data_IF_919758260620
#
_entry.id   IF_919758260620
#
_cell.length_a   1.000
_cell.length_b   1.000
_cell.length_c   1.000
_cell.angle_alpha   90.00
_cell.angle_beta   90.00
_cell.angle_gamma   90.00
#
_symmetry.space_group_name_H-M   'P 1'
#
loop_
_entity.id
_entity.type
_entity.pdbx_description
1 polymer ?
#
# COMPACT_ATOMS: atom_id res chain seq x y z
N UNK A 1 2.13 30.23 12.13
CA UNK A 1 1.62 29.21 10.91
C UNK A 1 2.69 29.02 9.84
N UNK A 2 3.74 28.24 9.82
CA UNK A 2 4.45 28.09 9.11
C UNK A 2 4.00 28.03 7.52
N UNK A 3 3.99 28.26 6.88
CA UNK A 3 3.43 28.10 5.26
C UNK A 3 4.48 27.74 3.74
N UNK A 4 4.43 26.88 3.08
CA UNK A 4 5.51 26.74 2.38
C UNK A 4 5.55 27.94 1.57
N UNK A 5 6.49 28.22 0.66
CA UNK A 5 6.43 29.86 -0.18
C UNK A 5 5.92 30.17 -1.39
N UNK A 6 5.21 30.91 -1.90
CA UNK A 6 4.59 30.71 -3.13
C UNK A 6 5.43 29.97 -4.24
N UNK A 7 7.11 30.75 -4.01
CA UNK A 7 8.10 30.00 -4.90
C UNK A 7 8.23 28.82 -4.83
N UNK A 8 8.53 28.26 -3.66
CA UNK A 8 8.48 26.71 -3.12
C UNK A 8 7.44 26.25 -4.01
N UNK A 9 6.14 26.29 -3.80
CA UNK A 9 4.66 26.02 -4.40
C UNK A 9 5.17 25.84 -5.95
N UNK A 10 5.30 26.91 -6.51
CA UNK A 10 5.55 26.80 -8.15
C UNK A 10 6.42 25.60 -8.27
N UNK A 11 7.91 25.84 -7.71
CA UNK A 11 9.02 24.88 -7.87
C UNK A 11 8.05 23.47 -7.77
N UNK A 12 7.60 23.07 -7.15
CA UNK A 12 6.75 21.81 -6.57
C UNK A 12 5.68 21.54 -7.86
N UNK A 13 4.87 22.35 -8.12
CA UNK A 13 4.34 22.07 -9.03
C UNK A 13 5.00 21.67 -10.83
N UNK A 14 5.99 21.35 -10.62
CA UNK A 14 6.57 21.71 -12.23
C UNK A 14 7.33 20.18 -11.95
N UNK A 15 7.57 19.60 -10.48
CA UNK A 15 8.20 17.90 -10.33
C UNK A 15 7.19 17.05 -10.82
N UNK A 16 7.52 15.43 -11.42
CA UNK A 16 6.64 14.86 -11.65
C UNK A 16 6.46 13.80 -10.37
N UNK A 17 5.25 13.38 -10.39
CA UNK A 17 4.91 12.32 -9.36
C UNK A 17 5.91 11.48 -8.83
N UNK A 18 6.49 10.74 -9.55
CA UNK A 18 7.62 9.93 -9.25
C UNK A 18 8.77 10.41 -8.41
N UNK A 19 9.13 11.10 -8.67
CA UNK A 19 10.22 12.11 -7.62
C UNK A 19 9.50 12.74 -6.35
N UNK A 20 7.96 13.22 -6.30
CA UNK A 20 7.43 13.33 -5.65
C UNK A 20 7.86 12.31 -4.51
N UNK A 21 7.28 11.04 -4.62
CA UNK A 21 7.38 10.18 -3.91
C UNK A 21 8.65 9.56 -3.26
N UNK A 22 9.26 9.77 -4.10
CA UNK A 22 11.21 9.13 -3.54
C UNK A 22 11.34 10.25 -2.73
N UNK A 23 10.86 11.90 -3.01
CA UNK A 23 11.37 13.26 -1.91
C UNK A 23 10.69 12.93 -0.86
N UNK A 24 9.64 12.31 -0.44
CA UNK A 24 8.65 12.76 0.69
C UNK A 24 7.94 13.64 0.69
N UNK A 25 7.30 13.98 -0.64
CA UNK A 25 6.79 15.45 -0.77
C UNK A 25 4.96 14.74 -1.39
N UNK A 26 3.78 14.97 -0.16
CA UNK A 26 2.73 15.12 -0.45
C UNK A 26 2.05 15.40 -1.95
N UNK A 27 0.92 14.25 -2.47
CA UNK A 27 0.23 14.88 -3.68
C UNK A 27 -0.25 16.29 -2.86
N UNK A 28 -1.21 17.05 -3.76
CA UNK A 28 -1.65 17.95 -3.29
C UNK A 28 -3.31 17.55 -2.36
N UNK A 29 -3.69 16.58 -2.90
CA UNK A 29 -5.16 15.81 -2.05
C UNK A 29 -4.79 15.31 -0.73
N UNK A 30 -3.67 14.61 -0.93
CA UNK A 30 -3.06 13.94 0.67
C UNK A 30 -2.72 15.22 1.54
N UNK A 31 -1.71 16.21 0.79
CA UNK A 31 -1.94 17.69 2.04
C UNK A 31 -2.79 17.91 2.21
N UNK A 32 -4.30 18.30 1.44
CA UNK A 32 -5.25 18.95 2.43
C UNK A 32 -6.12 18.13 2.94
N UNK A 33 -6.03 16.69 2.77
CA UNK A 33 -6.61 15.31 3.38
C UNK A 33 -5.99 16.02 4.84
N UNK A 34 -4.72 15.82 5.04
CA UNK A 34 -3.99 16.15 6.71
C UNK A 34 -4.07 17.19 7.32
N UNK A 35 -4.11 18.54 5.98
CA UNK A 35 -4.28 19.37 6.96
C UNK A 35 -5.66 19.68 7.86
N UNK A 36 -6.72 18.73 6.94
CA UNK A 36 -7.90 18.95 7.61
C UNK A 36 -7.90 17.87 9.32
N UNK A 37 -7.43 16.61 8.52
CA UNK A 37 -6.77 16.18 9.96
C UNK A 37 -6.42 16.68 11.12
N UNK A 38 -5.19 17.73 10.91
CA UNK A 38 -4.64 17.97 11.85
C UNK A 38 -5.71 19.10 12.32
N UNK A 39 -6.64 19.84 12.19
CA UNK A 39 -7.71 20.34 11.90
C UNK A 39 -8.61 19.72 13.40
N UNK A 40 -9.22 18.75 12.97
CA UNK A 40 -9.83 18.11 13.68
C UNK A 40 -9.53 17.75 14.73
N UNK A 41 -8.50 17.08 14.54
CA UNK A 41 -7.67 16.37 15.71
C UNK A 41 -7.29 17.54 16.75
N UNK A 42 -7.07 19.05 16.30
CA UNK A 42 -6.52 19.86 16.90
C UNK A 42 -8.25 20.36 17.84
N UNK A 43 -9.29 20.34 17.33
CA UNK A 43 -10.52 20.51 17.92
C UNK A 43 -10.82 19.44 18.47
N UNK A 44 -11.17 18.30 18.44
CA UNK A 44 -11.17 17.29 19.30
C UNK A 44 -10.22 16.95 20.52
N UNK A 45 -9.25 17.60 20.53
CA UNK A 45 -8.30 17.35 21.78
C UNK A 45 -7.86 18.43 22.84
N UNK A 46 -8.57 20.41 22.24
CA UNK A 46 -8.49 21.19 22.27
C UNK A 46 -8.00 21.49 24.24
N UNK A 47 -8.91 20.88 24.68
CA UNK A 47 -8.78 21.05 26.16
C UNK A 47 -7.61 20.02 26.77
N UNK A 48 -6.93 19.28 26.17
CA UNK A 48 -5.51 18.36 26.19
C UNK A 48 -4.12 19.02 25.32
N UNK A 49 -4.66 19.71 25.03
CA UNK A 49 -3.26 20.07 24.15
C UNK A 49 -2.71 21.06 24.89
N UNK A 50 -0.95 20.69 24.48
CA UNK A 50 0.15 22.21 25.51
C UNK A 50 0.03 22.93 24.48
N UNK A 51 0.49 24.58 25.36
CA UNK A 51 0.39 25.36 24.55
C UNK A 51 1.70 25.18 23.39
N UNK A 52 1.61 25.08 22.05
CA UNK A 52 2.77 24.80 20.57
C UNK A 52 2.54 23.48 20.87
N UNK A 53 1.49 22.79 21.29
CA UNK A 53 1.48 20.94 21.21
C UNK A 53 0.49 20.24 20.11
N UNK A 54 0.87 21.40 18.87
CA UNK A 54 0.51 20.59 17.83
C UNK A 54 1.60 20.51 17.03
N UNK A 55 2.46 19.45 16.44
CA UNK A 55 3.43 19.25 15.57
C UNK A 55 3.18 18.77 14.56
N UNK A 56 3.90 19.69 13.54
CA UNK A 56 3.14 19.51 12.16
C UNK A 56 4.66 19.81 11.46
N UNK A 57 4.87 19.42 10.33
CA UNK A 57 5.95 19.76 9.47
C UNK A 57 6.36 21.38 9.19
N UNK A 58 7.25 21.81 9.51
CA UNK A 58 7.12 23.16 9.33
C UNK A 58 7.16 24.36 7.52
N UNK A 59 6.92 23.05 6.88
CA UNK A 59 6.11 23.26 5.80
C UNK A 59 4.55 23.57 5.46
N UNK A 60 3.88 23.12 7.35
CA UNK A 60 2.72 22.95 7.24
C UNK A 60 1.52 21.73 7.78
N UNK A 61 0.96 21.39 7.80
CA UNK A 61 0.26 20.20 8.53
C UNK A 61 0.13 19.18 7.25
N UNK A 62 -0.15 20.01 6.27
CA UNK A 62 -0.33 19.00 4.97
C UNK A 62 0.95 18.53 4.42
N UNK A 63 2.16 18.53 5.15
CA UNK A 63 3.53 18.15 4.80
C UNK A 63 3.66 17.46 5.89
N UNK A 64 3.23 16.70 6.74
CA UNK A 64 3.72 15.64 7.67
C UNK A 64 2.68 14.66 7.37
N UNK A 65 3.76 13.38 7.69
CA UNK A 65 3.38 12.32 7.00
C UNK A 65 2.49 11.55 8.31
N UNK A 66 2.99 12.13 9.88
CA UNK A 66 2.18 12.08 10.50
C UNK A 66 1.95 13.25 11.39
N UNK A 67 0.85 13.28 12.29
CA UNK A 67 0.49 14.56 13.08
C UNK A 67 0.75 13.95 14.43
N UNK A 68 1.70 15.01 15.01
CA UNK A 68 1.92 14.80 16.23
C UNK A 68 1.18 15.97 17.17
N UNK A 69 0.48 15.23 18.33
CA UNK A 69 -0.26 16.15 19.10
C UNK A 69 0.76 16.03 20.68
N UNK A 70 0.61 17.02 21.02
CA UNK A 70 1.44 16.98 22.79
C UNK A 70 0.57 17.78 23.29
N UNK A 71 0.00 16.87 24.46
CA UNK A 71 -1.15 16.26 25.79
C UNK A 71 -0.67 16.58 26.85
N UNK A 72 -1.29 16.89 27.78
CA UNK A 72 -0.91 17.30 29.57
C UNK A 72 -1.33 16.17 29.93
N UNK A 73 -2.00 15.39 29.19
CA UNK A 73 -2.89 14.05 29.62
C UNK A 73 -3.58 13.20 28.43
N UNK A 74 -3.19 12.21 28.95
CA UNK A 74 -3.86 10.93 27.71
C UNK A 74 -5.58 11.56 27.59
N UNK A 75 -6.32 11.31 26.54
CA UNK A 75 -7.17 11.22 26.06
C UNK A 75 -7.92 9.80 26.42
N UNK A 76 -9.36 9.63 26.77
CA UNK A 76 -10.00 8.22 27.13
C UNK A 76 -10.13 7.56 25.60
N UNK A 77 -9.59 6.73 25.14
CA UNK A 77 -9.83 6.03 24.24
C UNK A 77 -11.29 6.15 23.49
N UNK A 78 -12.39 5.80 24.11
CA UNK A 78 -13.75 6.03 24.45
C UNK A 78 -13.84 7.31 23.21
N UNK A 79 -13.45 8.72 23.67
CA UNK A 79 -13.88 9.81 23.45
C UNK A 79 -13.72 9.58 21.81
N UNK A 80 -12.12 9.34 21.54
CA UNK A 80 -11.38 9.36 19.98
C UNK A 80 -12.50 8.13 19.06
N UNK A 81 -12.72 6.70 19.79
CA UNK A 81 -13.41 5.94 18.89
C UNK A 81 -14.88 6.57 18.71
N UNK A 82 -15.43 7.40 19.69
CA UNK A 82 -16.82 8.03 19.39
C UNK A 82 -16.69 8.92 17.98
N UNK A 83 -15.44 9.27 17.51
CA UNK A 83 -15.35 10.04 16.69
C UNK A 83 -15.35 9.56 15.33
N UNK A 84 -15.56 8.27 15.48
CA UNK A 84 -15.21 6.93 14.25
C UNK A 84 -13.39 6.83 14.35
N UNK A 85 -12.59 7.15 15.17
CA UNK A 85 -11.25 7.27 14.34
C UNK A 85 -10.91 6.10 14.88
N UNK A 86 -10.12 5.51 14.76
CA UNK A 86 -9.32 3.79 14.68
C UNK A 86 -7.93 4.08 15.55
N UNK A 87 -7.61 2.96 16.48
CA UNK A 87 -6.84 3.18 16.98
C UNK A 87 -6.04 2.06 16.25
N UNK A 88 -4.22 2.54 15.56
CA UNK A 88 -3.39 1.65 15.26
C UNK A 88 -2.51 0.92 15.92
N UNK A 89 -2.35 1.33 17.58
CA UNK A 89 -1.16 0.74 18.19
C UNK A 89 -1.23 -0.91 17.77
N UNK A 90 -2.30 -1.95 18.26
CA UNK A 90 -2.52 -3.32 17.67
C UNK A 90 -1.80 -3.44 15.97
N UNK A 91 -2.09 -3.30 15.40
CA UNK A 91 -1.40 -3.12 14.10
C UNK A 91 -0.29 -2.82 13.74
N UNK A 92 0.47 -2.34 14.63
CA UNK A 92 2.08 -1.50 14.19
C UNK A 92 2.40 -2.29 15.28
N UNK A 93 2.19 -2.62 16.68
CA UNK A 93 2.76 -4.04 17.28
C UNK A 93 2.94 -5.51 16.23
N UNK A 94 1.78 -5.64 15.63
CA UNK A 94 1.94 -7.12 14.92
C UNK A 94 3.13 -6.61 13.57
N UNK A 95 3.01 -5.56 13.33
CA UNK A 95 4.40 -5.09 12.71
C UNK A 95 5.56 -5.04 13.21
N UNK A 96 5.77 -5.12 14.15
CA UNK A 96 6.98 -5.00 14.93
C UNK A 96 7.30 -3.72 14.95
N UNK A 97 6.41 -2.46 14.81
CA UNK A 97 6.74 -1.19 15.38
C UNK A 97 6.16 -0.78 16.24
N UNK A 98 6.98 -0.24 17.37
CA UNK A 98 6.82 0.04 18.42
C UNK A 98 5.89 1.47 18.91
N UNK A 99 4.69 2.00 18.91
CA UNK A 99 4.02 3.02 18.67
C UNK A 99 2.93 2.74 20.33
N UNK A 100 2.45 4.08 20.66
CA UNK A 100 1.84 4.55 21.37
C UNK A 100 1.14 5.24 21.65
N UNK A 101 -0.48 5.42 21.22
CA UNK A 101 -1.18 6.36 21.18
C UNK A 101 -1.42 6.95 19.89
N UNK A 102 -1.25 5.89 18.54
CA UNK A 102 -1.40 6.27 17.37
C UNK A 102 -2.93 5.73 17.20
N UNK A 103 -3.11 6.57 15.99
CA UNK A 103 -4.49 6.87 15.53
C UNK A 103 -4.89 6.95 14.10
N UNK A 104 -5.93 6.44 13.78
CA UNK A 104 -6.35 6.78 12.04
C UNK A 104 -7.32 7.87 12.03
N UNK A 105 -7.28 9.40 11.55
CA UNK A 105 -8.57 10.35 11.88
C UNK A 105 -9.16 10.28 10.81
N UNK A 106 -10.63 9.74 11.06
CA UNK A 106 -11.60 9.40 10.17
C UNK A 106 -12.66 10.45 10.23
N UNK A 107 -12.87 10.76 9.07
CA UNK A 107 -14.29 12.01 8.45
C UNK A 107 -15.09 11.31 7.32
N UNK A 108 -16.35 11.22 7.60
CA UNK A 108 -17.43 10.79 6.37
C UNK A 108 -16.91 9.33 5.50
N UNK A 109 -16.43 8.39 7.01
CA UNK A 109 -15.77 7.07 6.17
C UNK A 109 -14.29 6.81 5.66
N UNK A 110 -13.91 8.60 5.46
CA UNK A 110 -12.19 8.16 4.59
C UNK A 110 -11.15 8.54 5.82
N UNK A 111 -10.17 7.95 5.91
CA UNK A 111 -9.09 8.01 6.51
C UNK A 111 -8.23 9.32 6.05
N UNK A 112 -8.40 10.40 6.62
CA UNK A 112 -7.22 11.87 6.53
C UNK A 112 -6.39 11.65 6.91
N UNK A 113 -5.60 11.12 7.98
CA UNK A 113 -3.98 11.17 8.50
C UNK A 113 -4.20 10.50 9.43
N UNK A 114 -2.75 9.75 9.47
CA UNK A 114 -2.47 9.40 11.26
C UNK A 114 -2.18 10.20 11.90
N UNK A 115 -2.23 10.17 13.18
CA UNK A 115 -2.06 11.04 14.32
C UNK A 115 -1.50 10.22 15.43
N UNK A 116 -0.47 10.90 15.86
CA UNK A 116 0.18 10.32 17.20
C UNK A 116 0.34 11.12 17.86
N UNK A 117 -0.32 10.84 19.54
CA UNK A 117 -0.16 11.49 21.15
C UNK A 117 0.71 11.08 21.36
N UNK A 118 1.05 12.26 22.36
CA UNK A 118 2.83 12.39 23.04
C UNK A 118 2.06 13.42 23.76
N UNK A 119 2.63 12.83 25.30
CA UNK A 119 2.48 13.10 26.77
C UNK A 119 3.92 14.07 27.01
N UNK A 120 3.72 15.61 27.44
CA UNK A 120 4.49 16.59 27.66
C UNK A 120 5.22 16.95 26.46
N UNK A 121 5.89 18.35 26.64
CA UNK A 121 6.43 19.58 25.53
C UNK A 121 6.69 18.72 24.09
N UNK A 122 6.46 19.53 22.93
CA UNK A 122 7.24 19.28 21.76
C UNK A 122 8.77 18.80 22.28
N UNK A 123 9.32 18.54 21.38
CA UNK A 123 10.93 18.41 20.93
C UNK A 123 11.28 19.73 20.20
N UNK A 124 12.53 20.34 20.25
CA UNK A 124 12.69 21.24 19.25
C UNK A 124 12.98 20.77 17.74
N UNK A 125 12.43 21.94 16.82
CA UNK A 125 11.97 21.83 15.80
C UNK A 125 13.33 20.65 14.93
N UNK A 126 14.48 21.91 15.06
CA UNK A 126 15.85 21.56 13.98
C UNK A 126 16.37 20.60 15.14
N UNK A 127 16.32 20.31 16.17
CA UNK A 127 16.80 18.55 17.05
C UNK A 127 16.17 17.81 16.26
N UNK A 128 14.81 17.72 15.73
CA UNK A 128 13.63 17.12 14.99
C UNK A 128 14.41 16.54 13.85
N UNK A 129 14.28 17.61 13.00
CA UNK A 129 15.08 17.57 11.40
C UNK A 129 16.21 16.94 11.34
N UNK A 130 16.93 17.20 12.29
CA UNK A 130 18.25 16.62 12.14
C UNK A 130 18.52 14.80 13.05
N UNK A 131 17.84 14.77 13.55
CA UNK A 131 17.59 13.09 14.50
C UNK A 131 16.92 12.75 13.22
N UNK A 132 16.13 13.04 12.12
CA UNK A 132 15.17 12.41 11.13
C UNK A 132 16.65 12.04 9.78
N UNK A 133 17.24 12.95 9.61
CA UNK A 133 18.46 13.18 8.45
C UNK A 133 19.71 11.89 8.65
N UNK A 134 20.06 11.68 10.22
CA UNK A 134 20.99 11.45 10.77
C UNK A 134 20.30 9.87 10.87
N UNK A 135 19.09 9.67 11.30
CA UNK A 135 18.08 7.78 10.87
C UNK A 135 18.55 7.80 9.24
N UNK A 136 18.31 8.45 8.60
CA UNK A 136 17.79 7.81 7.15
C UNK A 136 19.26 7.85 6.46
N UNK A 137 20.01 8.88 6.87
CA UNK A 137 21.37 9.09 6.03
C UNK A 137 21.58 9.20 5.03
N UNK A 138 20.23 10.12 4.81
CA UNK A 138 19.63 10.93 4.01
C UNK A 138 19.16 11.85 3.99
N UNK A 139 19.56 13.35 3.05
CA UNK A 139 18.63 14.52 3.15
C UNK A 139 17.83 14.49 1.51
N UNK A 140 16.41 14.60 1.87
CA UNK A 140 15.56 14.43 0.48
C UNK A 140 15.11 16.12 0.79
N UNK A 141 14.43 16.39 -0.46
CA UNK A 141 14.30 17.78 -0.81
C UNK A 141 13.38 18.38 0.34
N UNK A 142 12.44 17.33 0.00
CA UNK A 142 11.11 17.52 1.44
C UNK A 142 12.11 18.26 3.20
N UNK A 143 13.17 17.65 3.06
CA UNK A 143 13.85 18.13 4.87
C UNK A 143 14.51 19.19 4.08
N UNK A 144 15.25 19.81 3.00
CA UNK A 144 15.59 21.32 2.59
C UNK A 144 14.98 21.66 2.69
N UNK A 145 13.68 21.68 2.00
CA UNK A 145 12.59 22.83 2.48
C UNK A 145 12.28 23.38 3.69
N UNK A 146 11.98 22.26 4.60
CA UNK A 146 11.45 22.02 6.22
C UNK A 146 12.70 23.07 6.46
N UNK A 147 14.06 22.88 6.47
CA UNK A 147 15.18 23.73 6.86
C UNK A 147 15.19 25.30 6.06
N UNK A 148 14.79 25.36 4.93
CA UNK A 148 14.36 26.89 4.86
C UNK A 148 13.25 27.03 5.49
N UNK A 149 12.17 26.88 5.93
CA UNK A 149 11.13 26.92 7.02
C UNK A 149 11.09 27.62 7.98
N UNK A 150 12.65 27.03 8.46
CA UNK A 150 12.65 26.76 9.88
C UNK A 150 14.20 28.34 9.55
N UNK A 151 14.59 28.33 8.83
CA UNK A 151 15.55 29.55 8.90
C UNK A 151 14.69 30.75 8.90
N UNK A 152 13.57 30.82 7.88
CA UNK A 152 12.59 32.05 7.33
C UNK A 152 12.10 32.35 8.94
N UNK A 153 12.16 31.85 9.88
CA UNK A 153 10.68 31.46 11.48
C UNK A 153 11.98 31.94 12.44
N UNK A 154 13.52 32.55 12.20
CA UNK A 154 14.42 32.46 13.03
C UNK A 154 15.33 31.48 13.40
N UNK A 155 14.90 30.35 13.59
CA UNK A 155 15.75 29.44 13.57
C UNK A 155 17.29 29.51 13.63
N UNK A 156 18.05 29.11 14.68
CA UNK A 156 19.57 29.23 14.45
C UNK A 156 19.44 27.64 13.82
N UNK A 157 20.11 26.98 12.81
CA UNK A 157 20.47 25.93 12.64
C UNK A 157 22.44 25.71 12.80
N UNK A 158 22.29 24.38 13.44
CA UNK A 158 23.90 24.09 13.60
C UNK A 158 24.79 23.77 12.60
N UNK A 159 25.23 25.34 12.24
CA UNK A 159 26.14 24.87 10.80
C UNK A 159 27.25 23.82 11.00
N UNK A 160 27.75 23.17 11.69
CA UNK A 160 28.59 21.90 11.99
C UNK A 160 28.34 20.60 11.54
N UNK A 161 26.87 20.82 11.54
CA UNK A 161 26.23 19.60 10.93
C UNK A 161 25.96 18.86 9.72
N UNK A 162 26.44 17.40 9.38
CA UNK A 162 26.32 17.70 7.81
C UNK A 162 24.91 17.69 7.11
N UNK A 163 23.95 17.58 7.85
CA UNK A 163 22.74 17.59 6.89
C UNK A 163 22.13 18.80 6.80
N UNK A 164 22.62 19.96 8.22
CA UNK A 164 22.62 21.52 7.64
C UNK A 164 23.55 22.11 6.69
N UNK A 165 24.55 21.23 6.20
CA UNK A 165 25.79 21.69 5.27
C UNK A 165 25.29 21.43 4.00
N UNK A 166 24.62 20.11 3.72
CA UNK A 166 23.88 19.71 2.55
C UNK A 166 22.62 20.70 2.27
N UNK A 167 21.77 20.87 3.61
CA UNK A 167 20.78 21.90 3.10
C UNK A 167 21.08 23.23 2.81
N UNK A 168 22.50 23.72 3.66
CA UNK A 168 22.66 25.22 2.92
C UNK A 168 23.40 24.92 1.72
N UNK A 169 23.88 24.02 1.16
CA UNK A 169 24.87 24.10 -0.27
C UNK A 169 23.38 23.92 -1.49
N UNK A 170 22.64 23.62 -0.99
CA UNK A 170 21.41 22.83 -2.05
C UNK A 170 20.67 24.63 -1.53
N UNK A 171 20.66 25.45 -0.99
CA UNK A 171 20.03 26.69 -0.72
C UNK A 171 20.80 27.57 -1.60
N UNK A 172 22.10 27.66 -1.22
CA UNK A 172 22.98 28.33 -2.30
C UNK A 172 22.75 28.09 -3.95
N UNK A 173 22.15 26.94 -4.48
CA UNK A 173 22.43 26.43 -5.40
C UNK A 173 20.55 26.37 -6.34
N UNK A 174 19.47 26.63 -5.57
CA UNK A 174 18.06 26.40 -6.25
C UNK A 174 17.53 27.56 -7.04
N UNK A 175 18.78 28.37 -7.36
CA UNK A 175 18.10 29.32 -8.89
C UNK A 175 18.06 27.65 -9.79
N UNK A 176 16.88 27.98 -10.61
CA UNK A 176 16.36 26.97 -11.05
C UNK A 176 17.11 25.78 -12.03
N UNK A 177 18.40 26.05 -12.05
CA UNK A 177 19.16 25.16 -12.07
C UNK A 177 19.51 23.81 -11.52
N UNK A 178 19.27 23.78 -10.38
CA UNK A 178 19.34 23.03 -8.97
C UNK A 178 18.45 22.10 -9.27
N UNK A 179 17.11 22.45 -9.18
CA UNK A 179 16.20 20.92 -9.82
C UNK A 179 16.48 20.59 -10.64
N UNK A 180 17.01 21.07 -12.27
CA UNK A 180 17.41 20.13 -13.01
C UNK A 180 18.37 19.09 -12.58
N UNK A 181 19.62 19.48 -12.14
CA UNK A 181 20.45 18.39 -11.32
C UNK A 181 19.74 17.26 -10.62
N UNK A 182 18.67 17.66 -9.60
CA UNK A 182 17.89 16.94 -8.66
C UNK A 182 17.02 15.87 -9.41
N UNK A 183 16.90 16.35 -10.90
CA UNK A 183 15.93 15.50 -11.82
C UNK A 183 16.53 13.93 -11.93
N UNK A 184 17.86 14.66 -12.55
CA UNK A 184 18.68 13.50 -13.35
C UNK A 184 19.82 13.05 -12.05
N UNK A 185 19.92 13.57 -10.78
CA UNK A 185 21.09 12.94 -10.06
C UNK A 185 20.32 12.15 -8.72
N UNK A 186 20.93 11.05 -8.33
CA UNK A 186 21.20 10.35 -6.75
C UNK A 186 20.34 11.22 -5.99
N UNK A 187 19.66 11.03 -5.22
CA UNK A 187 19.51 12.27 -3.60
C UNK A 187 20.95 12.25 -3.32
N UNK A 188 20.56 13.50 -2.59
CA UNK A 188 22.09 14.58 -1.95
C UNK A 188 22.52 13.61 -1.01
N UNK A 189 23.84 13.04 -0.76
CA UNK A 189 24.42 11.68 -0.21
C UNK A 189 24.05 10.27 -0.89
N UNK A 190 25.31 10.31 -1.07
CA UNK A 190 25.92 8.88 -1.45
C UNK A 190 25.22 8.36 -0.28
N UNK A 191 24.83 6.60 -1.02
CA UNK A 191 24.06 5.82 0.35
C UNK A 191 25.92 5.60 0.85
N UNK A 192 24.82 6.02 2.21
CA UNK A 192 26.71 6.72 3.18
C UNK A 192 26.87 4.78 3.54
N UNK A 193 28.27 4.35 3.95
CA UNK A 193 28.58 3.47 4.42
C UNK A 193 27.61 3.11 5.17
N UNK A 194 26.52 3.86 6.07
CA UNK A 194 25.38 3.60 6.75
C UNK A 194 24.86 2.48 6.28
N UNK A 195 24.30 2.65 5.27
CA UNK A 195 23.76 0.98 4.63
C UNK A 195 24.43 -0.05 4.47
N UNK A 196 25.11 0.12 4.39
CA UNK A 196 26.32 -1.32 4.59
C UNK A 196 26.47 -1.66 6.29
N UNK A 197 27.08 -0.93 6.63
CA UNK A 197 26.88 -0.84 8.39
C UNK A 197 25.64 -1.28 8.80
N UNK A 198 24.52 -0.44 8.52
CA UNK A 198 23.28 -1.06 8.73
C UNK A 198 22.49 -2.79 8.82
N UNK A 199 22.85 -2.84 7.49
CA UNK A 199 22.98 -4.44 6.82
C UNK A 199 24.09 -4.95 7.40
N UNK A 200 25.16 -5.21 7.81
CA UNK A 200 26.32 -5.87 8.68
C UNK A 200 25.52 -5.61 10.31
N UNK A 201 25.53 -4.59 10.88
CA UNK A 201 24.32 -4.50 12.02
C UNK A 201 23.28 -5.54 12.36
N UNK A 202 22.36 -5.56 11.08
CA UNK A 202 21.42 -6.74 10.85
C UNK A 202 21.48 -7.63 11.14
N UNK A 203 22.37 -8.31 9.89
CA UNK A 203 23.54 -9.50 10.07
C UNK A 203 24.06 -10.33 11.30
N UNK A 204 24.49 -8.85 11.85
CA UNK A 204 25.44 -9.16 13.67
C UNK A 204 24.28 -9.39 14.64
N UNK A 205 23.27 -8.95 14.46
CA UNK A 205 21.95 -8.67 15.76
C UNK A 205 21.57 -10.14 15.71
N UNK A 206 21.65 -11.13 14.36
CA UNK A 206 20.73 -12.68 14.76
C UNK A 206 18.97 -11.90 14.74
N UNK A 207 19.09 -10.67 14.84
CA UNK A 207 17.47 -10.24 14.29
C UNK A 207 17.20 -10.91 12.68
N UNK A 208 16.05 -11.36 13.16
CA UNK A 208 15.23 -12.02 11.65
C UNK A 208 15.13 -10.56 10.32
N UNK A 209 15.46 -11.01 9.37
CA UNK A 209 16.03 -9.94 8.13
C UNK A 209 14.23 -9.47 8.23
N UNK A 210 13.59 -10.23 8.23
CA UNK A 210 12.14 -10.85 7.47
C UNK A 210 11.35 -9.74 8.80
N UNK A 211 10.87 -8.84 8.65
CA UNK A 211 10.02 -7.73 9.42
C UNK A 211 8.52 -8.77 9.77
N UNK A 212 7.81 -8.54 10.55
CA UNK A 212 6.49 -9.27 10.36
C UNK A 212 5.55 -8.77 9.25
N UNK A 213 4.70 -9.27 8.70
CA UNK A 213 4.44 -9.12 7.15
C UNK A 213 2.82 -9.24 7.65
N UNK A 214 1.88 -8.46 7.64
CA UNK A 214 0.29 -8.99 7.24
C UNK A 214 -0.42 -8.81 6.38
N UNK A 215 -0.95 -10.13 5.39
CA UNK A 215 -1.77 -10.16 4.26
C UNK A 215 -2.80 -9.97 3.97
N UNK A 216 -3.28 -9.11 3.69
CA UNK A 216 -4.76 -9.05 3.54
C UNK A 216 -5.14 -9.23 1.79
N UNK A 217 -6.32 -10.05 1.67
CA UNK A 217 -6.72 -10.34 0.53
C UNK A 217 -8.13 -10.18 0.20
N UNK A 218 -8.07 -9.04 -0.98
CA UNK A 218 -9.46 -8.43 -1.52
C UNK A 218 -9.58 -9.80 -2.70
N UNK A 219 -10.95 -10.60 -2.87
CA UNK A 219 -11.59 -10.98 -3.52
C UNK A 219 -12.82 -10.66 -4.27
N UNK A 220 -13.47 -11.48 -5.53
CA UNK A 220 -14.89 -11.26 -5.96
C UNK A 220 -14.80 -11.31 -7.30
N UNK A 221 -15.67 -11.54 -8.04
CA UNK A 221 -15.70 -11.57 -9.42
C UNK A 221 -15.34 -10.43 -10.35
N UNK A 222 -14.89 -10.05 -12.04
CA UNK A 222 -14.67 -8.91 -12.28
C UNK A 222 -15.86 -7.99 -12.77
N UNK A 223 -15.37 -6.65 -11.85
CA UNK A 223 -16.82 -5.69 -12.16
C UNK A 223 -17.01 -5.75 -10.39
N UNK A 224 -16.70 -6.48 -9.43
CA UNK A 224 -17.23 -6.70 -8.65
C UNK A 224 -16.65 -5.11 -7.33
N UNK A 225 -15.43 -4.53 -7.40
CA UNK A 225 -14.71 -3.23 -6.66
C UNK A 225 -13.63 -3.83 -6.47
N UNK A 226 -13.02 -4.70 -6.10
CA UNK A 226 -12.01 -5.27 -5.80
C UNK A 226 -10.62 -4.03 -5.89
N UNK A 227 -10.29 -3.99 -6.93
CA UNK A 227 -9.45 -3.24 -7.74
C UNK A 227 -9.49 -1.79 -7.02
N UNK A 228 -10.55 -1.96 -6.73
CA UNK A 228 -10.82 -0.09 -6.12
C UNK A 228 -10.61 -0.02 -4.94
N UNK A 229 -11.28 -0.72 -4.22
CA UNK A 229 -10.98 -1.39 -2.35
C UNK A 229 -9.64 -2.06 -2.03
N UNK A 230 -8.71 -2.75 -2.82
CA UNK A 230 -7.76 -2.58 -2.33
C UNK A 230 -6.92 -1.48 -2.75
N UNK A 231 -7.13 -0.52 -3.64
CA UNK A 231 -6.36 0.67 -3.56
C UNK A 231 -6.58 1.73 -2.72
N UNK A 232 -8.18 1.65 -2.23
CA UNK A 232 -8.29 2.89 -1.25
C UNK A 232 -8.00 1.75 0.07
N UNK A 233 -7.96 1.06 0.92
CA UNK A 233 -7.70 0.41 1.66
C UNK A 233 -6.21 0.43 1.90
N UNK A 234 -5.03 -0.09 1.02
CA UNK A 234 -3.73 0.61 1.07
C UNK A 234 -3.50 2.56 0.77
N UNK A 235 -4.32 2.91 0.18
CA UNK A 235 -4.33 4.61 0.44
C UNK A 235 -4.61 5.35 1.93
N UNK A 236 -5.90 4.32 2.55
CA UNK A 236 -6.20 4.44 3.93
C UNK A 236 -5.10 4.49 4.84
N UNK A 237 -4.20 3.03 4.55
CA UNK A 237 -3.14 2.34 5.86
C UNK A 237 -1.75 3.35 5.18
N UNK A 238 -1.46 3.82 3.66
CA UNK A 238 -0.54 4.90 3.67
C UNK A 238 -0.42 6.50 4.35
N UNK A 239 -2.02 7.04 4.22
CA UNK A 239 -2.29 8.30 5.16
C UNK A 239 -2.27 8.46 6.63
N UNK A 240 -2.52 7.07 7.53
CA UNK A 240 -2.61 6.68 8.77
C UNK A 240 -1.22 5.97 8.72
N UNK A 241 -0.13 6.68 7.85
CA UNK A 241 1.22 6.43 8.10
C UNK A 241 1.95 4.86 8.52
N UNK A 242 0.84 4.22 7.83
CA UNK A 242 0.85 2.43 8.26
C UNK A 242 1.77 1.75 6.72
N UNK A 243 2.90 1.12 7.32
CA UNK A 243 3.66 0.97 5.86
C UNK A 243 3.28 -0.01 5.12
N UNK A 244 2.17 0.25 4.13
CA UNK A 244 1.57 -0.79 3.23
C UNK A 244 2.23 -0.73 1.84
N UNK A 245 2.10 -2.28 1.57
CA UNK A 245 2.69 -2.68 0.03
C UNK A 245 1.26 -3.02 -1.13
N UNK A 246 0.88 -3.09 -2.45
CA UNK A 246 -0.25 -3.38 -2.78
C UNK A 246 0.21 -4.35 -3.89
N UNK A 247 -0.33 -5.57 -4.11
CA UNK A 247 0.26 -6.81 -4.96
C UNK A 247 -1.31 -6.87 -5.58
N UNK A 248 -0.79 -7.11 -7.02
CA UNK A 248 -1.89 -8.20 -7.90
C UNK A 248 -1.17 -9.37 -8.50
N UNK A 249 -2.08 -10.25 -8.07
CA UNK A 249 -1.80 -11.53 -8.63
C UNK A 249 -2.63 -12.31 -9.29
N UNK A 250 -2.83 -13.26 -10.56
CA UNK A 250 -3.61 -13.80 -10.71
C UNK A 250 -2.84 -15.00 -11.58
N UNK A 251 -3.61 -16.16 -11.18
CA UNK A 251 -2.68 -17.20 -12.21
C UNK A 251 -2.77 -16.72 -13.59
N UNK A 252 -1.50 -17.06 -14.31
CA UNK A 252 -1.48 -17.35 -15.70
C UNK A 252 -0.97 -15.80 -16.19
N UNK A 253 -0.83 -14.89 -15.83
CA UNK A 253 -0.27 -13.06 -16.36
C UNK A 253 1.37 -13.21 -15.97
N UNK A 254 1.64 -13.67 -14.46
CA UNK A 254 3.12 -13.50 -14.96
C UNK A 254 3.93 -14.88 -14.25
N UNK A 255 5.16 -14.92 -14.31
CA UNK A 255 5.87 -13.41 -14.84
C UNK A 255 6.16 -13.72 -16.44
N UNK A 256 6.62 -12.45 -16.90
CA UNK A 256 6.97 -12.53 -18.19
C UNK A 256 7.61 -13.79 -19.43
N UNK A 257 8.68 -14.23 -18.51
CA UNK A 257 8.96 -15.84 -19.05
C UNK A 257 8.02 -16.71 -19.70
N UNK A 258 6.90 -16.80 -18.58
CA UNK A 258 5.70 -17.57 -18.68
C UNK A 258 5.08 -17.26 -19.94
N UNK A 259 5.32 -16.06 -20.58
CA UNK A 259 4.53 -15.16 -21.93
C UNK A 259 5.02 -15.31 -23.19
N UNK A 260 6.10 -16.13 -22.77
CA UNK A 260 7.29 -16.72 -23.72
C UNK A 260 7.26 -18.29 -24.20
N UNK A 261 7.20 -18.74 -22.91
CA UNK A 261 6.75 -20.40 -23.10
C UNK A 261 5.28 -20.70 -23.01
N UNK A 262 4.33 -19.86 -23.17
CA UNK A 262 2.92 -19.90 -23.32
C UNK A 262 2.79 -19.67 -25.07
N UNK A 263 3.53 -18.80 -25.84
CA UNK A 263 3.79 -18.47 -26.85
C UNK A 263 3.88 -19.81 -27.35
N UNK A 264 5.42 -20.65 -27.38
CA UNK A 264 6.26 -21.21 -27.69
C UNK A 264 5.34 -22.60 -27.53
N UNK A 265 4.18 -22.62 -26.37
CA UNK A 265 3.56 -23.87 -25.98
C UNK A 265 2.17 -23.40 -27.08
N UNK A 266 1.90 -22.93 -27.33
CA UNK A 266 0.47 -22.58 -28.32
C UNK A 266 1.20 -22.78 -29.74
N UNK A 267 2.08 -22.58 -29.94
CA UNK A 267 2.53 -22.37 -31.52
C UNK A 267 2.73 -24.14 -31.93
N UNK A 268 3.22 -24.64 -30.52
CA UNK A 268 3.69 -26.53 -30.92
C UNK A 268 2.50 -27.62 -30.90
N UNK A 269 1.00 -26.53 -30.15
CA UNK A 269 -0.18 -26.84 -30.24
C UNK A 269 -0.87 -26.58 -31.29
N UNK A 270 -0.29 -25.94 -32.72
CA UNK A 270 -1.06 -25.18 -33.70
C UNK A 270 -2.03 -23.97 -33.00
N UNK A 271 -2.07 -23.28 -32.11
CA UNK A 271 -3.03 -22.35 -31.76
C UNK A 271 -2.09 -21.48 -31.69
N UNK A 272 -3.05 -20.23 -32.04
CA UNK A 272 -2.97 -18.34 -32.22
C UNK A 272 -2.06 -18.40 -30.85
N UNK A 273 -0.79 -17.84 -31.50
CA UNK A 273 0.17 -17.24 -30.52
C UNK A 273 -0.48 -15.72 -29.91
N UNK A 274 -1.05 -15.49 -30.56
CA UNK A 274 -1.54 -13.63 -30.21
C UNK A 274 -2.72 -13.88 -29.06
N UNK A 275 -3.69 -15.28 -28.90
CA UNK A 275 -4.19 -15.29 -28.34
C UNK A 275 -4.24 -15.34 -26.91
N UNK A 276 -4.48 -13.95 -25.83
CA UNK A 276 -4.00 -14.49 -24.52
C UNK A 276 -5.17 -15.09 -23.91
N UNK A 277 -4.66 -15.36 -22.69
CA UNK A 277 -5.78 -15.80 -21.69
C UNK A 277 -7.25 -15.84 -21.54
N UNK A 278 -7.09 -14.08 -22.05
CA UNK A 278 -8.40 -13.64 -21.67
C UNK A 278 -9.32 -13.80 -23.27
N UNK A 279 -8.48 -14.34 -24.32
CA UNK A 279 -9.27 -14.27 -25.98
C UNK A 279 -9.76 -15.45 -25.87
N UNK A 280 -9.87 -16.03 -25.18
CA UNK A 280 -11.11 -17.44 -25.89
C UNK A 280 -11.87 -16.86 -26.60
N UNK A 281 -11.92 -16.78 -27.54
CA UNK A 281 -12.82 -16.61 -29.49
C UNK A 281 -13.85 -17.29 -28.89
N UNK A 282 -15.37 -17.25 -28.59
CA UNK A 282 -16.45 -18.13 -28.51
C UNK A 282 -17.00 -18.38 -27.13
N UNK A 283 -16.41 -17.63 -26.09
CA UNK A 283 -17.11 -17.54 -24.62
C UNK A 283 -16.61 -19.42 -24.16
N UNK A 284 -15.96 -20.27 -24.58
CA UNK A 284 -15.91 -21.41 -23.49
C UNK A 284 -14.56 -21.59 -23.32
N UNK A 285 -15.02 -22.21 -21.63
CA UNK A 285 -13.82 -21.88 -21.13
C UNK A 285 -12.67 -22.81 -21.55
N UNK A 286 -11.40 -22.11 -21.01
CA UNK A 286 -10.44 -22.93 -21.53
C UNK A 286 -9.68 -24.44 -20.62
N UNK A 287 -11.03 -24.37 -19.92
CA UNK A 287 -10.93 -26.23 -19.30
C UNK A 287 -11.57 -27.27 -20.60
N UNK A 288 -12.32 -26.74 -21.41
CA UNK A 288 -12.48 -27.21 -22.48
C UNK A 288 -11.12 -27.94 -23.41
N UNK A 289 -10.18 -26.85 -23.55
CA UNK A 289 -8.90 -27.02 -23.96
C UNK A 289 -7.73 -27.82 -23.40
N UNK A 290 -7.75 -27.76 -21.70
CA UNK A 290 -7.20 -28.65 -20.92
C UNK A 290 -7.35 -30.06 -21.08
N UNK A 291 -8.90 -30.50 -20.95
CA UNK A 291 -9.60 -31.79 -21.46
C UNK A 291 -9.30 -32.31 -22.71
N UNK A 292 -8.69 -31.73 -23.73
CA UNK A 292 -8.62 -32.28 -25.21
C UNK A 292 -7.40 -32.92 -25.01
N UNK A 293 -6.09 -32.14 -24.28
CA UNK A 293 -4.50 -32.72 -24.14
C UNK A 293 -4.70 -33.55 -22.96
N UNK A 294 -5.37 -33.95 -22.40
CA UNK A 294 -4.81 -35.17 -21.21
C UNK A 294 -3.80 -34.65 -20.38
N UNK A 295 -2.44 -35.27 -20.22
CA UNK A 295 -1.48 -35.19 -19.69
C UNK A 295 -1.13 -33.62 -20.00
N UNK A 296 -0.86 -33.07 -21.81
CA UNK A 296 -0.43 -31.80 -21.58
C UNK A 296 -0.95 -30.75 -20.90
N UNK A 297 -2.51 -30.94 -20.51
CA UNK A 297 -3.33 -29.86 -19.74
C UNK A 297 -3.01 -30.04 -18.40
N UNK A 298 -2.62 -30.75 -18.18
CA UNK A 298 -1.93 -31.24 -16.78
C UNK A 298 -1.05 -30.41 -16.24
N UNK A 299 0.13 -30.91 -17.35
CA UNK A 299 1.88 -30.04 -17.03
C UNK A 299 0.98 -28.65 -17.49
N UNK A 300 1.11 -28.31 -18.25
CA UNK A 300 0.03 -26.79 -18.25
C UNK A 300 -0.13 -25.75 -16.63
N UNK A 301 -1.16 -26.37 -16.21
CA UNK A 301 -1.86 -26.68 -15.55
C UNK A 301 -1.06 -26.39 -14.04
N UNK A 302 -0.18 -27.49 -13.97
CA UNK A 302 1.34 -27.53 -12.71
C UNK A 302 2.11 -26.13 -12.94
N UNK A 303 2.77 -25.93 -14.37
CA UNK A 303 3.89 -25.06 -14.86
C UNK A 303 2.98 -23.76 -14.29
N UNK A 304 1.96 -23.17 -14.73
CA UNK A 304 0.86 -21.73 -14.53
C UNK A 304 0.49 -21.79 -12.99
N UNK A 305 0.61 -22.92 -12.15
CA UNK A 305 0.35 -22.88 -10.82
C UNK A 305 1.92 -22.63 -9.98
N UNK A 306 2.62 -23.00 -10.59
CA UNK A 306 4.10 -23.07 -10.17
C UNK A 306 4.28 -21.84 -10.24
N UNK A 307 4.59 -21.31 -11.28
CA UNK A 307 4.59 -19.80 -11.92
C UNK A 307 4.03 -18.84 -10.95
N UNK A 308 2.82 -19.31 -10.79
CA UNK A 308 2.19 -18.05 -9.82
C UNK A 308 2.75 -18.33 -8.11
N UNK A 309 2.86 -19.68 -7.94
CA UNK A 309 3.64 -19.52 -6.18
C UNK A 309 4.61 -18.31 -6.78
N UNK A 310 5.78 -18.35 -7.35
CA UNK A 310 7.31 -17.88 -7.47
C UNK A 310 6.54 -16.63 -7.47
N UNK A 311 5.58 -15.79 -8.00
CA UNK A 311 5.26 -14.68 -8.63
C UNK A 311 5.21 -14.11 -6.85
N UNK A 312 3.72 -14.70 -6.74
CA UNK A 312 3.18 -14.29 -5.44
C UNK A 312 4.47 -14.26 -4.15
N UNK A 313 5.24 -15.61 -3.53
CA UNK A 313 6.58 -15.26 -3.13
C UNK A 313 7.16 -14.31 -3.27
N UNK A 314 7.97 -13.71 -4.41
CA UNK A 314 8.43 -12.54 -4.86
C UNK A 314 8.42 -11.70 -4.30
N UNK A 315 7.03 -11.21 -5.01
CA UNK A 315 6.33 -10.37 -4.27
C UNK A 315 6.23 -9.90 -3.09
N UNK A 316 6.10 -11.41 -2.33
CA UNK A 316 5.65 -11.38 -0.85
C UNK A 316 7.04 -11.18 -0.33
N UNK A 317 8.18 -11.54 -0.40
CA UNK A 317 9.31 -11.48 0.42
C UNK A 317 10.05 -9.86 0.06
N UNK A 318 9.84 -9.42 -1.21
CA UNK A 318 10.41 -7.73 -1.46
C UNK A 318 9.65 -6.79 -1.15
N UNK A 319 8.60 -6.97 -0.41
CA UNK A 319 7.22 -6.08 0.52
C UNK A 319 7.95 -6.30 1.93
N UNK A 320 7.04 -4.99 2.45
CA UNK A 320 7.19 -4.34 3.81
C UNK A 320 5.96 -4.44 4.71
N UNK A 321 5.34 -4.60 5.57
CA UNK A 321 4.19 -4.53 6.84
C UNK A 321 2.97 -5.05 6.02
N UNK A 322 1.75 -3.87 5.37
CA UNK A 322 0.56 -4.41 5.65
C UNK A 322 0.77 -4.93 3.95
N UNK A 323 0.38 -5.63 3.72
CA UNK A 323 0.08 -6.59 1.74
C UNK A 323 -1.17 -7.04 1.43
N UNK A 324 -1.68 -5.78 0.53
CA UNK A 324 -3.11 -6.05 0.13
C UNK A 324 -2.63 -6.58 -0.84
N UNK A 325 -3.51 -7.70 -1.17
CA UNK A 325 -2.95 -8.75 -2.69
C UNK A 325 -4.94 -7.99 -3.05
N UNK A 326 -4.87 -7.99 -4.27
CA UNK A 326 -5.92 -7.89 -5.75
C UNK A 326 -5.66 -9.32 -5.96
N UNK A 327 -6.32 -9.81 -5.46
CA UNK A 327 -7.16 -11.56 -5.77
C UNK A 327 -5.87 -12.10 -5.44
N UNK A 328 -5.73 -13.23 -4.77
CA UNK A 328 -5.33 -14.02 -3.58
C UNK A 328 -6.06 -15.69 -3.74
N UNK A 329 -5.48 -16.19 -2.65
CA UNK A 329 -5.87 -17.70 -2.54
C UNK A 329 -7.33 -18.04 -3.14
N UNK A 330 -8.83 -17.67 -3.07
CA UNK A 330 -9.82 -17.69 -3.17
C UNK A 330 -10.28 -17.57 -4.98
N UNK A 331 -9.64 -16.35 -5.48
CA UNK A 331 -9.35 -16.02 -6.79
C UNK A 331 -8.52 -16.98 -7.60
N UNK A 332 -7.55 -17.37 -6.82
CA UNK A 332 -6.39 -18.89 -7.63
C UNK A 332 -7.58 -19.96 -7.46
N UNK A 333 -8.15 -20.69 -6.78
CA UNK A 333 -9.07 -21.60 -7.05
C UNK A 333 -10.21 -21.49 -7.42
N UNK A 334 -10.75 -19.99 -7.63
CA UNK A 334 -12.24 -20.36 -8.39
C UNK A 334 -11.11 -20.07 -10.02
N UNK A 335 -9.84 -19.36 -10.58
CA UNK A 335 -9.82 -19.21 -11.74
C UNK A 335 -8.82 -20.72 -12.42
N UNK A 336 -8.35 -21.33 -11.40
CA UNK A 336 -7.98 -23.15 -12.03
C UNK A 336 -9.32 -23.76 -12.04
N UNK A 337 -9.82 -23.21 -11.21
CA UNK A 337 -11.55 -24.25 -11.35
C UNK A 337 -12.54 -24.39 -12.61
N UNK A 338 -12.00 -22.42 -12.79
CA UNK A 338 -12.63 -22.51 -14.02
C UNK A 338 -12.66 -22.45 -15.11
N UNK A 339 -11.53 -22.07 -15.29
CA UNK A 339 -10.13 -22.04 -16.29
C UNK A 339 -9.77 -23.37 -16.68
N UNK A 340 -9.13 -24.29 -15.85
CA UNK A 340 -8.70 -25.41 -15.84
C UNK A 340 -9.64 -26.66 -15.44
N UNK A 341 -10.74 -26.32 -14.96
CA UNK A 341 -11.52 -27.91 -14.61
C UNK A 341 -12.17 -29.30 -15.35
N UNK A 342 -11.32 -29.00 -16.92
CA UNK A 342 -10.97 -30.05 -17.70
C UNK A 342 -9.69 -31.06 -17.17
N UNK A 343 -9.15 -31.03 -16.29
CA UNK A 343 -8.06 -31.64 -15.50
C UNK A 343 -8.23 -32.11 -14.18
N UNK A 344 -7.15 -33.02 -13.66
CA UNK A 344 -7.40 -33.37 -11.82
C UNK A 344 -6.74 -32.21 -11.30
N UNK A 345 -7.23 -31.36 -10.63
CA UNK A 345 -6.81 -30.27 -10.08
C UNK A 345 -6.61 -30.56 -8.50
N UNK A 346 -7.00 -31.22 -7.86
CA UNK A 346 -6.43 -31.61 -6.60
C UNK A 346 -4.79 -31.40 -6.07
N UNK A 347 -4.19 -31.87 -7.05
CA UNK A 347 -2.75 -31.53 -6.71
C UNK A 347 -2.42 -29.92 -6.94
N UNK A 348 -2.84 -29.08 -7.92
CA UNK A 348 -2.91 -28.04 -8.14
C UNK A 348 -3.67 -26.81 -6.98
N UNK A 349 -4.55 -27.30 -6.68
CA UNK A 349 -5.42 -26.72 -5.50
C UNK A 349 -4.27 -27.10 -4.31
N UNK A 350 -4.05 -28.50 -4.07
CA UNK A 350 -3.39 -28.18 -2.90
C UNK A 350 -2.37 -27.63 -2.85
N UNK A 351 -1.14 -27.08 -3.72
CA UNK A 351 -0.30 -26.65 -3.94
C UNK A 351 -0.12 -25.37 -3.48
N UNK A 352 -1.44 -24.51 -3.97
CA UNK A 352 -1.64 -23.02 -3.70
C UNK A 352 -2.30 -22.89 -2.73
N UNK A 353 -3.25 -24.11 -2.22
CA UNK A 353 -3.36 -23.90 -0.95
C UNK A 353 -2.50 -23.88 0.43
N UNK A 354 -1.55 -24.40 0.43
CA UNK A 354 0.24 -24.18 1.18
C UNK A 354 0.92 -23.34 1.08
N UNK A 355 1.00 -23.52 -0.48
CA UNK A 355 2.18 -22.58 -0.84
C UNK A 355 2.30 -20.88 -1.20
N UNK A 356 0.60 -20.45 -0.49
CA UNK A 356 0.80 -19.11 -0.76
C UNK A 356 0.95 -18.91 0.99
N UNK A 357 0.80 -17.50 1.16
CA UNK A 357 0.64 -16.76 2.83
C UNK A 357 -0.13 -16.54 3.00
N UNK A 358 -0.74 -17.30 4.00
CA UNK A 358 -1.85 -17.07 4.36
C UNK A 358 -2.69 -16.11 5.08
N UNK A 359 -3.55 -15.13 4.52
CA UNK A 359 -4.22 -14.03 4.84
C UNK A 359 -4.74 -13.75 6.31
N UNK A 360 -4.05 -12.48 6.88
CA UNK A 360 -4.77 -12.62 8.52
C UNK A 360 -6.08 -11.82 8.09
N UNK A 361 -6.40 -11.64 6.91
CA UNK A 361 -8.08 -11.00 6.81
C UNK A 361 -8.08 -11.33 5.35
N UNK A 362 -8.94 -12.00 4.72
CA UNK A 362 -9.88 -12.15 3.57
C UNK A 362 -10.91 -11.37 3.39
N UNK A 363 -10.73 -11.25 2.39
CA UNK A 363 -12.22 -10.01 2.29
C UNK A 363 -12.97 -10.61 0.54
N UNK A 364 -14.22 -11.11 0.60
CA UNK A 364 -14.86 -11.12 -0.55
C UNK A 364 -16.31 -10.19 -0.42
N UNK A 365 -16.38 -9.84 -1.83
CA UNK A 365 -16.52 -8.80 -2.52
C UNK A 365 -17.71 -9.28 -3.14
N UNK A 366 -19.03 -9.36 -2.65
CA UNK A 366 -19.80 -10.21 -2.93
C UNK A 366 -21.35 -8.92 -3.98
N UNK A 367 -21.49 -9.34 -5.15
CA UNK A 367 -22.30 -8.44 -5.86
C UNK A 367 -22.53 -9.32 -6.70
N UNK A 368 -24.22 -8.84 -6.73
CA UNK A 368 -25.23 -9.63 -8.02
C UNK A 368 -24.36 -9.62 -9.41
N UNK A 369 -24.30 -10.53 -10.56
CA UNK A 369 -24.15 -11.02 -11.80
C UNK A 369 -24.55 -9.45 -12.80
N UNK A 370 -25.91 -8.79 -12.36
CA UNK A 370 -26.32 -8.02 -12.94
C UNK A 370 -25.40 -6.22 -13.12
N UNK A 371 -24.78 -6.54 -11.55
CA UNK A 371 -23.91 -5.65 -11.14
C UNK A 371 -22.44 -5.17 -11.44
N UNK A 372 -22.03 -6.95 -11.49
CA UNK A 372 -21.08 -6.72 -12.14
C UNK A 372 -21.13 -6.55 -13.53
N UNK A 373 -21.69 -6.85 -14.16
CA UNK A 373 -21.62 -6.43 -15.61
C UNK A 373 -22.21 -5.42 -15.91
N UNK A 374 -22.94 -4.40 -15.05
CA UNK A 374 -23.36 -3.05 -15.37
C UNK A 374 -21.73 -2.05 -15.49
N UNK A 375 -21.06 -2.64 -14.33
CA UNK A 375 -19.62 -1.70 -13.89
C UNK A 375 -18.89 -1.62 -14.73
N UNK A 376 -18.59 -3.11 -15.64
CA UNK A 376 -17.99 -3.33 -17.18
C UNK A 376 -18.56 -3.39 -18.25
N UNK A 377 -19.23 -2.43 -19.11
CA UNK A 377 -19.34 -2.45 -20.11
C UNK A 377 -18.70 -2.54 -21.35
N UNK A 378 -18.60 -4.06 -21.95
CA UNK A 378 -17.98 -4.42 -22.97
C UNK A 378 -16.07 -5.19 -21.84
N UNK A 379 -16.40 -5.63 -21.57
CA UNK A 379 -15.43 -6.91 -21.09
C UNK A 379 -15.93 -8.14 -21.71
N UNK A 380 -14.59 -8.28 -21.88
CA UNK A 380 -14.82 -9.77 -22.87
C UNK A 380 -15.49 -11.36 -22.08
N UNK A 381 -16.00 -11.36 -21.05
CA UNK A 381 -16.58 -12.18 -19.90
C UNK A 381 -18.17 -11.56 -20.07
N UNK A 382 -18.80 -12.27 -20.88
CA UNK A 382 -20.18 -12.57 -20.97
C UNK A 382 -20.77 -12.83 -19.45
N UNK A 383 -22.10 -12.74 -19.38
CA UNK A 383 -22.80 -12.87 -18.38
C UNK A 383 -23.00 -14.94 -17.99
N UNK A 384 -22.33 -15.22 -18.23
CA UNK A 384 -22.48 -16.64 -18.18
C UNK A 384 -20.95 -17.05 -17.50
N UNK A 385 -19.88 -16.36 -17.85
CA UNK A 385 -18.32 -16.17 -17.44
C UNK A 385 -18.85 -16.20 -15.82
N UNK A 386 -19.27 -14.60 -15.67
CA UNK A 386 -19.54 -14.05 -14.43
C UNK A 386 -20.60 -14.59 -13.62
N UNK A 387 -21.76 -15.41 -14.01
CA UNK A 387 -22.03 -16.27 -13.34
C UNK A 387 -21.43 -17.40 -12.89
N UNK A 388 -21.35 -18.49 -13.84
CA UNK A 388 -20.16 -19.47 -13.34
C UNK A 388 -19.03 -19.58 -12.47
N UNK A 389 -18.14 -18.10 -12.19
CA UNK A 389 -16.99 -18.23 -11.20
C UNK A 389 -17.94 -17.04 -9.57
N UNK A 390 -19.04 -16.62 -10.05
CA UNK A 390 -20.16 -16.79 -8.49
C UNK A 390 -20.17 -18.26 -8.01
N UNK A 391 -20.85 -19.00 -8.81
CA UNK A 391 -20.96 -20.62 -8.31
C UNK A 391 -19.54 -21.10 -7.45
N UNK A 392 -18.49 -20.62 -8.29
CA UNK A 392 -17.35 -21.10 -7.64
C UNK A 392 -16.91 -20.59 -6.79
N UNK A 393 -17.01 -19.22 -6.76
CA UNK A 393 -16.71 -18.57 -5.44
C UNK A 393 -16.92 -18.74 -3.90
N UNK A 394 -18.80 -19.37 -4.19
CA UNK A 394 -19.45 -19.66 -3.11
C UNK A 394 -18.97 -21.15 -2.99
N UNK A 395 -18.30 -21.82 -4.00
CA UNK A 395 -17.78 -23.95 -3.89
C UNK A 395 -16.94 -23.57 -2.77
N UNK A 396 -15.40 -22.30 -3.22
CA UNK A 396 -14.44 -22.44 -2.53
C UNK A 396 -14.13 -21.83 -1.46
N UNK A 397 -15.08 -20.65 -0.96
CA UNK A 397 -15.15 -19.82 0.28
C UNK A 397 -14.75 -20.09 1.61
N UNK A 398 -15.36 -21.41 1.43
CA UNK A 398 -15.36 -22.38 2.91
C UNK A 398 -13.89 -22.98 2.88
N UNK A 399 -12.72 -22.84 1.52
CA UNK A 399 -11.37 -23.40 2.16
C UNK A 399 -10.52 -22.59 2.35
N UNK A 400 -10.87 -20.67 2.74
CA UNK A 400 -10.35 -19.15 2.96
C UNK A 400 -10.39 -19.47 4.46
N UNK A 401 -9.80 -19.29 4.84
CA UNK A 401 -9.57 -18.64 6.69
C UNK A 401 -9.81 -17.47 6.29
N UNK A 402 -10.20 -17.00 7.73
CA UNK A 402 -10.26 -15.78 7.95
C UNK A 402 -11.02 -14.79 6.98
N UNK A 403 -12.15 -15.80 6.38
CA UNK A 403 -12.72 -14.76 5.12
C UNK A 403 -13.75 -13.99 5.88
N UNK A 404 -14.10 -12.52 5.87
CA UNK A 404 -15.06 -11.78 5.75
C UNK A 404 -15.72 -11.10 4.38
N UNK A 405 -17.09 -11.71 4.40
CA UNK A 405 -18.05 -11.11 3.63
C UNK A 405 -18.42 -9.49 3.23
N UNK A 406 -18.33 -8.66 2.22
CA UNK A 406 -18.56 -7.68 2.17
C UNK A 406 -19.45 -7.68 1.34
N UNK A 407 -20.40 -6.63 1.28
CA UNK A 407 -21.69 -6.05 0.32
C UNK A 407 -20.91 -4.97 -0.82
N UNK A 408 -20.32 -5.69 -2.48
CA UNK A 408 -19.64 -4.89 -3.11
C UNK A 408 -20.78 -3.59 -3.71
N UNK A 409 -21.77 -3.75 -3.41
CA UNK A 409 -22.78 -2.64 -3.66
C UNK A 409 -22.75 -1.08 -2.95
N UNK A 410 -22.35 -1.07 -2.11
CA UNK A 410 -22.14 -0.29 -1.28
C UNK A 410 -20.77 0.76 -1.58
N UNK A 411 -20.82 2.10 -0.83
CA UNK A 411 -19.98 2.56 -1.65
C UNK A 411 -18.79 2.38 -1.24
N UNK A 412 -17.40 2.53 -1.70
CA UNK A 412 -15.96 1.63 -1.65
C UNK A 412 -15.60 2.33 -0.53
N UNK A 413 -15.56 3.43 -0.16
CA UNK A 413 -14.33 4.31 0.70
C UNK A 413 -15.30 3.67 1.65
N UNK A 414 -16.64 3.99 2.42
CA UNK A 414 -17.29 2.90 3.43
C UNK A 414 -16.40 1.74 3.57
N UNK A 415 -16.42 0.50 2.71
CA UNK A 415 -16.11 -0.66 2.93
C UNK A 415 -14.50 -0.31 3.33
N UNK A 416 -13.78 0.40 2.39
CA UNK A 416 -12.37 0.79 2.84
C UNK A 416 -11.96 1.05 4.58
N UNK A 417 -13.03 1.64 4.65
CA UNK A 417 -13.17 1.93 6.08
C UNK A 417 -13.24 1.02 7.31
N UNK A 418 -14.32 0.51 7.09
CA UNK A 418 -14.62 -0.87 7.27
C UNK A 418 -13.53 -1.89 7.83
N UNK A 419 -12.97 -1.97 6.81
CA UNK A 419 -11.56 -2.74 6.29
C UNK A 419 -10.34 -2.54 7.00
N UNK A 420 -10.09 -1.40 6.98
CA UNK A 420 -9.23 -0.31 7.87
C UNK A 420 -9.48 -0.90 9.17
N UNK A 421 -10.43 -0.91 10.20
CA UNK A 421 -10.97 -0.94 11.15
C UNK A 421 -10.52 -2.50 12.03
N UNK A 422 -11.05 -3.41 10.74
CA UNK A 422 -11.28 -5.36 11.30
C UNK A 422 -9.53 -5.00 11.15
N UNK A 423 -8.13 -4.56 10.24
CA UNK A 423 -6.70 -4.33 10.57
C UNK A 423 -6.53 -4.34 11.85
N UNK A 424 -7.00 -2.56 12.13
CA UNK A 424 -6.54 -2.72 13.26
C UNK A 424 -6.92 -3.45 14.62
N UNK A 425 -7.84 -3.79 14.39
CA UNK A 425 -8.62 -4.69 15.53
C UNK A 425 -7.80 -6.20 15.46
N UNK A 426 -6.89 -6.91 14.40
CA UNK A 426 -6.36 -8.00 14.03
C UNK A 426 -5.29 -8.17 15.26
#
# INVERSE_FOLDING_TARGET
>A
MFSISAEDAELLGQVPRSFRAVNGIPEPEQAAARGRAAALASEALADLLLPDGVRTSPLGPGWSRDIDLHLRAWPEPARLSALGWILLDPLLHRLGIQSRGRWAVVEDGRVLGGLDLHLGPPPDPVASLVSRCRRRGEVRLREVLEARALLRAHHTLPADDPVIRVAARVEAGLGGQALARWRDGPPLGAPSPLAWRRIRQLWASGRPVLRPRLVVAVSGVDGSGKSTLSRLVARNLDHAGVPVGRVWSRPGTRPRWLGVVSRAGKKLLGQDPSGGIDRVAGGVPAGDLASRHGFLGWAWTTLVSVAFLIDVLQQHVSSRGVLVYDRHLLDALVTLDFFYGGVDLRLHQAMVRRGLPKPQLAIYLDVPAEVALTRKPGDIFGEYVIRGQLDRYEAHRRAVENLRQLDGCRPTDELAAVVTRWLAEL
#
